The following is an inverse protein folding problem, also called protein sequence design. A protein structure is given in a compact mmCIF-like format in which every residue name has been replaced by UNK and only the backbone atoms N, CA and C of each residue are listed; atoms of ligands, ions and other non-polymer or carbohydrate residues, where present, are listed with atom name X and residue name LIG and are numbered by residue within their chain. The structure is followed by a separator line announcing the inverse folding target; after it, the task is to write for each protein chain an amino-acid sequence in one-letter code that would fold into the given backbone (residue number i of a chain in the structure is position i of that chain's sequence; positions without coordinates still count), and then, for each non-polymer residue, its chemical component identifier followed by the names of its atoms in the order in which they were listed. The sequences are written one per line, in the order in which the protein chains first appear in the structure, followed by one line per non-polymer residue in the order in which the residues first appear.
data_IF_659444821245
#
_entry.id   IF_659444821245
#
_cell.length_a   1.000
_cell.length_b   1.000
_cell.length_c   1.000
_cell.angle_alpha   90.00
_cell.angle_beta   90.00
_cell.angle_gamma   90.00
#
_symmetry.space_group_name_H-M   'P 1'
#
loop_
_entity.id
_entity.type
_entity.pdbx_description
1 polymer ?
#
# COMPACT_ATOMS: atom_id res chain seq x y z
N UNK A 1 -26.99 31.54 12.19
CA UNK A 1 -25.90 30.86 10.71
C UNK A 1 -24.91 29.86 11.44
N UNK A 2 -25.57 28.43 11.71
CA UNK A 2 -24.71 28.01 12.28
C UNK A 2 -23.46 26.68 12.02
N UNK A 3 -22.71 27.34 11.32
CA UNK A 3 -21.36 27.10 10.29
C UNK A 3 -20.43 27.58 11.00
N UNK A 4 -19.74 26.68 11.13
CA UNK A 4 -18.15 26.50 11.59
C UNK A 4 -17.21 26.12 10.23
N UNK A 5 -15.70 27.22 10.60
CA UNK A 5 -14.57 26.52 9.67
C UNK A 5 -13.95 25.93 10.91
N UNK A 6 -13.14 25.28 10.71
CA UNK A 6 -12.10 24.20 11.24
C UNK A 6 -11.11 23.72 10.60
N UNK A 7 -9.59 23.70 10.92
CA UNK A 7 -8.08 23.50 10.68
C UNK A 7 -8.30 21.78 10.48
N UNK A 8 -8.67 21.10 9.59
CA UNK A 8 -8.69 19.50 9.82
C UNK A 8 -7.35 18.81 9.32
N UNK A 9 -6.34 18.35 10.29
CA UNK A 9 -5.36 17.25 10.07
C UNK A 9 -6.19 16.14 9.70
N UNK A 10 -6.65 15.59 8.39
CA UNK A 10 -6.56 14.33 8.14
C UNK A 10 -6.08 13.10 8.73
N UNK A 11 -6.51 12.08 10.05
CA UNK A 11 -6.04 10.66 10.40
C UNK A 11 -6.33 10.06 9.38
N UNK A 12 -7.83 9.28 8.98
CA UNK A 12 -8.38 8.18 8.02
C UNK A 12 -9.73 8.87 7.46
N UNK A 13 -9.62 8.35 6.24
CA UNK A 13 -10.38 8.57 5.26
C UNK A 13 -10.88 7.40 4.53
N UNK A 14 -12.16 6.86 4.76
CA UNK A 14 -12.80 6.29 3.68
C UNK A 14 -13.96 6.10 2.75
N UNK A 15 -14.13 5.76 1.87
CA UNK A 15 -15.48 5.73 0.50
C UNK A 15 -16.37 5.16 1.71
N UNK A 16 -17.53 5.53 2.42
CA UNK A 16 -18.88 4.60 2.73
C UNK A 16 -20.13 5.23 2.11
N UNK A 17 -20.60 4.51 0.89
CA UNK A 17 -21.38 5.26 0.18
C UNK A 17 -21.17 6.01 -0.74
N UNK A 18 -22.12 6.90 -0.77
CA UNK A 18 -21.90 8.35 -1.32
C UNK A 18 -21.45 9.37 -0.67
N UNK A 19 -20.64 9.16 0.82
CA UNK A 19 -19.66 9.61 1.40
C UNK A 19 -18.51 9.55 1.84
N UNK A 20 -17.71 10.49 1.74
CA UNK A 20 -16.39 9.79 2.55
C UNK A 20 -16.52 10.07 4.15
N UNK A 21 -16.26 9.41 4.79
CA UNK A 21 -16.26 9.22 6.41
C UNK A 21 -15.01 9.35 6.81
N UNK A 22 -14.26 9.58 8.15
CA UNK A 22 -13.14 9.39 8.73
C UNK A 22 -12.76 10.47 9.96
N UNK A 23 -11.87 10.21 10.31
CA UNK A 23 -11.27 10.60 11.72
C UNK A 23 -10.70 12.05 10.82
N UNK A 24 -10.14 13.44 11.59
CA UNK A 24 -9.01 14.42 11.96
C UNK A 24 -9.40 14.66 13.40
N UNK A 25 -8.20 15.85 13.30
CA UNK A 25 -7.91 16.79 14.67
C UNK A 25 -8.37 17.82 14.07
N UNK A 26 -8.89 18.73 14.66
CA UNK A 26 -9.06 19.92 14.54
C UNK A 26 -8.36 20.22 16.22
N UNK A 27 -7.16 20.75 16.62
CA UNK A 27 -6.55 21.71 17.41
C UNK A 27 -6.16 20.28 18.32
N UNK A 28 -6.92 20.13 19.10
CA UNK A 28 -6.49 19.69 20.81
C UNK A 28 -7.78 17.99 20.23
N UNK A 29 -8.99 18.27 19.63
CA UNK A 29 -9.99 17.44 19.57
C UNK A 29 -10.26 16.55 18.34
N UNK A 30 -10.60 15.22 19.01
CA UNK A 30 -10.56 14.18 17.84
C UNK A 30 -11.90 14.31 17.19
N UNK A 31 -12.52 14.40 15.68
CA UNK A 31 -13.53 14.91 15.51
C UNK A 31 -13.71 13.42 14.18
N UNK A 32 -15.28 13.26 14.32
CA UNK A 32 -15.52 12.59 12.79
C UNK A 32 -16.10 13.57 11.97
N UNK A 33 -15.83 13.01 10.65
CA UNK A 33 -15.80 13.93 9.37
C UNK A 33 -16.85 13.26 8.68
N UNK A 34 -17.74 13.61 7.77
CA UNK A 34 -18.37 13.03 6.58
C UNK A 34 -18.92 14.51 5.89
N UNK A 35 -18.58 14.03 4.33
CA UNK A 35 -18.12 14.70 2.83
C UNK A 35 -18.73 14.14 1.74
N UNK A 36 -19.65 14.75 1.08
CA UNK A 36 -20.20 13.77 -0.23
C UNK A 36 -19.01 13.34 -0.81
N UNK A 37 -18.92 12.23 -1.23
CA UNK A 37 -18.32 11.68 -2.34
C UNK A 37 -18.32 11.83 -3.89
N UNK A 38 -17.18 13.32 -4.28
CA UNK A 38 -17.41 13.75 -5.27
C UNK A 38 -15.45 13.11 -5.80
N UNK A 39 -15.22 13.62 -7.05
CA UNK A 39 -13.90 12.86 -7.80
C UNK A 39 -12.97 14.35 -6.83
N UNK A 40 -13.28 15.49 -6.74
CA UNK A 40 -12.60 16.44 -5.91
C UNK A 40 -12.44 16.14 -4.47
N UNK A 41 -13.21 15.81 -3.53
CA UNK A 41 -12.93 14.53 -2.10
C UNK A 41 -12.29 13.76 -1.94
N UNK A 42 -12.34 12.94 -2.84
CA UNK A 42 -11.60 12.05 -2.97
C UNK A 42 -10.35 12.31 -2.74
N UNK A 43 -9.66 12.88 -3.64
CA UNK A 43 -8.64 13.39 -4.32
C UNK A 43 -7.89 14.68 -2.33
N UNK A 44 -8.76 15.04 -1.86
CA UNK A 44 -8.40 15.74 -0.83
C UNK A 44 -8.59 15.20 0.32
N UNK A 45 -9.41 14.24 0.63
CA UNK A 45 -9.27 13.72 1.78
C UNK A 45 -8.52 12.54 1.84
N UNK A 46 -7.68 12.56 2.01
CA UNK A 46 -6.25 11.83 2.33
C UNK A 46 -5.71 11.74 3.75
N UNK A 47 -5.28 10.58 4.38
CA UNK A 47 -4.40 10.54 5.05
C UNK A 47 -3.32 11.62 5.40
N UNK A 48 -2.80 12.05 6.45
CA UNK A 48 -2.06 13.36 6.60
C UNK A 48 -1.99 15.00 5.77
N UNK A 49 -3.30 14.60 5.21
CA UNK A 49 -3.82 16.38 4.67
C UNK A 49 -4.32 16.99 5.19
N UNK A 50 -4.34 18.45 5.27
CA UNK A 50 -4.41 19.37 6.20
C UNK A 50 -5.24 20.29 5.72
N UNK A 51 -6.17 20.57 5.76
CA UNK A 51 -7.69 21.33 5.09
C UNK A 51 -8.59 22.17 5.79
N UNK A 52 -8.48 23.56 5.54
CA UNK A 52 -9.37 24.17 5.97
C UNK A 52 -10.97 23.82 5.80
N UNK A 53 -11.92 23.56 6.53
CA UNK A 53 -13.29 23.57 5.67
C UNK A 53 -14.31 23.89 6.56
N UNK A 54 -15.24 24.07 5.91
CA UNK A 54 -16.81 24.28 6.42
C UNK A 54 -17.87 23.55 6.62
N UNK A 55 -18.29 23.68 7.71
CA UNK A 55 -19.70 22.68 7.92
C UNK A 55 -20.10 22.97 8.82
N UNK A 56 -20.50 21.73 9.49
CA UNK A 56 -21.91 21.68 10.57
C UNK A 56 -21.12 21.06 11.68
N UNK A 57 -20.98 21.37 13.25
CA UNK A 57 -20.59 20.67 14.03
C UNK A 57 -21.93 20.06 14.53
N UNK A 58 -21.80 18.52 14.95
CA UNK A 58 -22.99 17.90 15.82
C UNK A 58 -22.21 17.43 16.64
N UNK A 59 -22.74 16.30 18.03
CA UNK A 59 -22.34 16.23 18.61
C UNK A 59 -23.12 14.25 18.22
N UNK A 60 -22.11 13.50 18.42
CA UNK A 60 -21.96 12.19 18.08
C UNK A 60 -23.17 11.67 19.44
N UNK A 61 -23.42 10.41 18.78
CA UNK A 61 -24.85 9.44 19.74
C UNK A 61 -23.87 9.18 21.47
N UNK A 62 -22.13 8.50 21.32
CA UNK A 62 -21.78 8.64 21.36
C UNK A 62 -21.36 9.79 23.01
N UNK A 63 -21.35 9.78 24.25
CA UNK A 63 -20.99 10.95 24.64
C UNK A 63 -19.58 11.17 24.62
N UNK A 64 -19.06 12.66 24.31
CA UNK A 64 -17.60 12.93 24.24
C UNK A 64 -17.19 12.47 22.60
N UNK A 65 -17.97 12.21 21.78
CA UNK A 65 -17.79 12.53 20.21
C UNK A 65 -18.42 13.68 19.37
N UNK A 66 -17.70 14.11 19.22
CA UNK A 66 -17.60 15.22 17.88
C UNK A 66 -17.46 15.21 16.30
N UNK A 67 -19.00 15.17 15.87
CA UNK A 67 -18.61 14.93 14.19
C UNK A 67 -18.66 16.45 13.51
N UNK A 68 -18.19 16.48 12.12
CA UNK A 68 -18.42 17.82 11.86
C UNK A 68 -18.55 17.44 10.33
N UNK A 69 -20.24 17.72 9.64
CA UNK A 69 -20.54 17.39 7.74
C UNK A 69 -20.11 18.40 7.49
N UNK A 70 -19.22 18.30 6.69
CA UNK A 70 -18.13 19.13 6.32
C UNK A 70 -19.27 19.34 4.65
N UNK A 71 -19.54 20.89 4.66
CA UNK A 71 -20.06 21.59 3.55
C UNK A 71 -19.07 22.26 1.97
N UNK A 72 -18.06 22.33 2.29
CA UNK A 72 -16.85 22.69 1.45
C UNK A 72 -15.37 22.77 1.90
N UNK A 73 -14.86 22.55 1.20
CA UNK A 73 -13.03 23.19 1.40
C UNK A 73 -13.00 24.08 0.84
N UNK A 74 -12.49 25.30 1.62
CA UNK A 74 -12.27 26.56 1.68
C UNK A 74 -10.97 26.81 1.22
N UNK A 75 -9.70 26.14 1.37
CA UNK A 75 -8.41 26.00 1.66
C UNK A 75 -7.80 24.52 1.80
N UNK A 76 -6.60 24.47 1.12
CA UNK A 76 -5.99 22.91 1.09
C UNK A 76 -4.39 23.83 1.54
N UNK A 77 -3.93 23.69 2.59
CA UNK A 77 -2.78 23.99 3.80
C UNK A 77 -1.89 22.82 3.01
N UNK A 78 -2.18 22.09 3.25
CA UNK A 78 -0.99 20.28 2.67
C UNK A 78 -1.79 19.68 2.63
N UNK A 79 -1.28 18.71 1.32
CA UNK A 79 -1.51 17.27 0.81
C UNK A 79 -0.40 16.91 0.97
N UNK A 80 -0.38 15.51 1.00
CA UNK A 80 0.73 14.63 1.09
C UNK A 80 0.96 13.97 -0.38
N UNK A 81 2.06 14.35 -1.07
CA UNK A 81 2.58 13.85 -2.31
C UNK A 81 2.31 12.46 -1.85
N UNK A 82 1.76 11.56 -2.97
CA UNK A 82 1.92 10.16 -3.27
C UNK A 82 3.18 9.78 -3.77
N UNK A 83 3.88 8.73 -3.00
CA UNK A 83 5.55 8.36 -3.79
C UNK A 83 5.14 7.74 -4.74
N UNK A 84 5.67 7.92 -5.70
CA UNK A 84 5.83 7.22 -7.27
C UNK A 84 6.25 5.85 -6.74
N UNK A 85 5.30 4.81 -7.06
CA UNK A 85 5.14 3.98 -6.65
C UNK A 85 6.60 2.73 -7.92
N UNK A 86 7.77 2.82 -7.18
CA UNK A 86 8.53 2.19 -8.23
C UNK A 86 7.93 1.50 -8.59
N UNK A 87 7.77 1.60 -10.22
CA UNK A 87 7.52 0.72 -11.25
C UNK A 87 9.08 -0.12 -11.76
N UNK A 88 8.20 -1.48 -11.00
CA UNK A 88 8.94 -2.65 -11.14
C UNK A 88 9.40 -3.10 -12.42
N UNK A 89 10.42 -2.77 -13.34
CA UNK A 89 10.62 -2.81 -14.64
C UNK A 89 10.50 -4.76 -14.41
N UNK A 90 9.90 -5.53 -15.49
CA UNK A 90 10.40 -6.77 -15.45
C UNK A 90 11.36 -7.23 -16.20
N UNK A 91 12.76 -7.13 -15.40
CA UNK A 91 14.23 -7.83 -16.13
C UNK A 91 14.11 -9.36 -16.86
N UNK A 92 13.05 -9.32 -18.16
CA UNK A 92 13.40 -9.98 -18.93
C UNK A 92 14.87 -10.22 -19.13
N UNK A 93 15.67 -10.97 -18.88
CA UNK A 93 16.56 -11.43 -19.98
C UNK A 93 16.34 -13.26 -20.36
N UNK A 94 15.96 -13.78 -21.40
CA UNK A 94 15.89 -15.01 -21.71
C UNK A 94 17.25 -15.94 -21.71
N UNK A 95 16.98 -16.92 -21.98
CA UNK A 95 18.78 -17.28 -22.03
C UNK A 95 19.15 -17.75 -23.19
N UNK A 96 20.65 -18.15 -23.24
CA UNK A 96 21.60 -18.84 -24.31
C UNK A 96 22.24 -17.80 -25.49
N UNK A 97 23.25 -17.90 -25.38
CA UNK A 97 24.62 -17.76 -26.69
C UNK A 97 25.72 -18.26 -25.98
N UNK A 98 25.81 -20.04 -26.06
CA UNK A 98 27.48 -20.78 -26.72
C UNK A 98 28.55 -19.36 -26.56
N UNK A 99 29.72 -20.20 -26.14
CA UNK A 99 30.89 -19.81 -26.42
C UNK A 99 31.45 -21.08 -26.63
N UNK A 100 31.96 -21.31 -27.95
CA UNK A 100 32.77 -21.97 -28.84
C UNK A 100 33.88 -21.66 -28.49
N UNK A 101 35.01 -22.66 -27.73
CA UNK A 101 36.56 -22.55 -28.30
C UNK A 101 37.25 -23.18 -28.83
N UNK A 102 38.54 -23.03 -29.47
CA UNK A 102 39.02 -24.10 -30.34
C UNK A 102 39.79 -24.88 -29.68
N UNK A 103 40.64 -25.82 -30.91
CA UNK A 103 41.23 -26.99 -30.19
C UNK A 103 42.86 -26.67 -30.05
N UNK A 104 43.49 -28.00 -29.21
CA UNK A 104 44.86 -28.57 -29.81
C UNK A 104 45.58 -28.97 -28.92
N UNK A 105 45.72 -29.92 -28.96
CA UNK A 105 46.24 -31.45 -27.59
C UNK A 105 47.80 -31.30 -27.59
N UNK A 106 48.53 -32.27 -27.17
CA UNK A 106 48.11 -33.29 -25.90
C UNK A 106 49.19 -34.03 -25.04
N UNK A 107 48.46 -34.89 -23.91
CA UNK A 107 48.91 -36.06 -23.29
C UNK A 107 49.89 -35.80 -22.53
N UNK A 108 49.18 -36.19 -20.72
CA UNK A 108 49.98 -37.35 -20.25
C UNK A 108 49.48 -37.83 -18.93
N UNK A 109 49.02 -38.94 -18.53
CA UNK A 109 49.00 -39.75 -16.91
C UNK A 109 47.95 -39.42 -16.02
N UNK A 110 47.24 -39.80 -15.24
CA UNK A 110 47.73 -41.10 -14.51
C UNK A 110 46.41 -41.29 -14.30
N UNK A 111 46.14 -42.86 -14.13
CA UNK A 111 45.89 -44.11 -13.33
C UNK A 111 44.01 -43.98 -11.83
N UNK A 112 43.46 -45.14 -12.36
CA UNK A 112 42.66 -45.39 -11.71
C UNK A 112 42.01 -45.21 -10.04
N UNK A 113 40.38 -45.51 -10.36
CA UNK A 113 40.11 -46.82 -10.24
C UNK A 113 38.35 -46.82 -10.14
N UNK A 114 37.61 -47.75 -9.94
CA UNK A 114 36.83 -48.23 -9.56
C UNK A 114 35.16 -47.20 -9.98
N UNK A 115 34.49 -47.89 -10.40
CA UNK A 115 33.18 -48.91 -10.30
C UNK A 115 32.51 -48.37 -9.19
N UNK A 116 31.13 -48.40 -9.24
CA UNK A 116 29.85 -49.19 -9.46
C UNK A 116 28.42 -48.90 -9.26
N UNK A 117 27.57 -48.27 -9.81
CA UNK A 117 26.21 -49.07 -9.84
C UNK A 117 25.40 -49.53 -8.71
N UNK A 118 24.08 -49.02 -8.55
CA UNK A 118 23.08 -50.05 -8.62
C UNK A 118 22.07 -49.26 -7.06
N UNK A 119 21.10 -48.69 -7.45
CA UNK A 119 19.27 -49.44 -7.04
C UNK A 119 19.47 -49.82 -6.24
N UNK A 120 18.45 -49.76 -5.07
CA UNK A 120 17.56 -50.12 -4.52
C UNK A 120 16.43 -49.58 -4.05
N UNK A 121 15.32 -49.85 -4.52
CA UNK A 121 14.03 -49.28 -4.34
C UNK A 121 13.60 -49.79 -2.82
N UNK A 122 12.13 -49.43 -2.22
CA UNK A 122 11.08 -49.50 -1.91
C UNK A 122 10.39 -49.32 -0.41
N UNK A 123 9.51 -48.47 -0.21
CA UNK A 123 7.91 -48.74 0.13
C UNK A 123 7.75 -48.49 1.60
N UNK A 124 6.95 -47.56 2.38
CA UNK A 124 5.46 -47.62 2.91
C UNK A 124 5.14 -48.86 4.14
N UNK A 125 4.65 -48.64 4.83
CA UNK A 125 3.93 -47.25 5.78
C UNK A 125 3.30 -47.64 6.76
N UNK A 126 2.23 -46.42 7.48
CA UNK A 126 1.02 -46.59 8.91
C UNK A 126 2.09 -46.84 10.19
N UNK A 127 1.34 -46.17 11.04
CA UNK A 127 0.38 -45.29 11.98
C UNK A 127 0.52 -44.81 12.82
N UNK A 128 0.02 -43.63 13.90
CA UNK A 128 -1.95 -44.13 14.11
C UNK A 128 -2.06 -42.87 14.29
#
# INVERSE_FOLDING_TARGET
MNTAISNLIILTADVNGDKIVGTAIDGDIKVLFAIPTTELSQRLFVPEANLIVSGKFRLGRDAGTIGISIASVIAVIYLPVAAPAAEITPTEVAASVEQIAPSDTPAKSKRKTSNTRSKKAAKTPVAA
#
